data_IF_195068382064
#
_entry.id   IF_195068382064
#
_cell.length_a   1.000
_cell.length_b   1.000
_cell.length_c   1.000
_cell.angle_alpha   90.00
_cell.angle_beta   90.00
_cell.angle_gamma   90.00
#
_symmetry.space_group_name_H-M   'P 1'
#
loop_
_entity.id
_entity.type
_entity.pdbx_description
1 polymer ?
#
# COMPACT_ATOMS: atom_id res chain seq x y z
N UNK A 1 29.99 17.47 -20.91
CA UNK A 1 29.41 16.44 -19.99
C UNK A 1 29.11 16.97 -18.97
N UNK A 2 28.33 18.07 -19.00
CA UNK A 2 26.69 18.20 -17.87
C UNK A 2 25.50 17.35 -18.28
N UNK A 3 25.48 16.87 -18.55
CA UNK A 3 24.33 16.11 -19.02
C UNK A 3 23.24 16.06 -19.28
N UNK A 4 22.86 17.66 -19.13
CA UNK A 4 21.70 18.08 -18.91
C UNK A 4 21.05 18.84 -20.28
N UNK A 5 21.82 18.66 -21.71
CA UNK A 5 21.30 19.67 -22.69
C UNK A 5 20.37 18.32 -23.57
N UNK A 6 20.17 17.46 -23.24
CA UNK A 6 18.99 16.56 -23.49
C UNK A 6 17.98 16.49 -23.22
N UNK A 7 16.79 16.69 -23.65
CA UNK A 7 15.42 17.33 -23.42
C UNK A 7 14.86 15.40 -22.75
N UNK A 8 15.32 14.85 -23.48
CA UNK A 8 15.26 13.55 -22.85
C UNK A 8 15.52 12.76 -21.43
N UNK A 9 16.93 13.12 -21.37
CA UNK A 9 17.20 12.53 -20.29
C UNK A 9 16.40 13.37 -18.33
N UNK A 10 16.17 15.04 -19.06
CA UNK A 10 15.63 15.42 -17.96
C UNK A 10 13.57 14.80 -18.08
N UNK A 11 13.17 14.56 -19.31
CA UNK A 11 11.98 14.20 -19.54
C UNK A 11 12.06 12.60 -18.53
N UNK A 12 13.29 11.86 -18.51
CA UNK A 12 13.61 10.74 -17.85
C UNK A 12 13.45 10.82 -16.33
N UNK A 13 13.99 11.68 -15.61
CA UNK A 13 14.46 11.97 -14.67
C UNK A 13 13.07 11.98 -13.58
N UNK A 14 12.35 13.16 -14.82
CA UNK A 14 10.90 13.71 -14.90
C UNK A 14 10.18 12.74 -14.28
N UNK A 15 9.73 12.13 -15.25
CA UNK A 15 8.57 10.67 -15.39
C UNK A 15 8.99 9.59 -14.43
N UNK A 16 10.28 9.46 -14.06
CA UNK A 16 10.49 8.33 -12.65
C UNK A 16 10.34 8.81 -11.58
N UNK A 17 10.21 10.27 -11.16
CA UNK A 17 9.85 10.79 -10.12
C UNK A 17 8.00 11.19 -10.05
N UNK A 18 7.49 11.45 -11.16
CA UNK A 18 6.12 10.95 -11.46
C UNK A 18 5.35 9.53 -11.01
N UNK A 19 6.44 8.45 -11.66
CA UNK A 19 5.94 7.01 -11.24
C UNK A 19 6.04 6.81 -9.60
N UNK A 20 6.97 6.85 -9.59
CA UNK A 20 6.90 6.98 -7.68
C UNK A 20 6.11 7.71 -7.08
N UNK A 21 5.67 8.90 -7.30
CA UNK A 21 4.53 9.66 -6.76
C UNK A 21 3.23 9.12 -6.86
N UNK A 22 3.02 8.39 -8.30
CA UNK A 22 1.78 7.66 -8.96
C UNK A 22 1.74 6.41 -7.84
N UNK A 23 2.63 5.53 -7.47
CA UNK A 23 2.99 3.95 -7.08
C UNK A 23 2.69 4.42 -5.39
N UNK A 24 3.15 5.52 -4.83
CA UNK A 24 2.76 5.86 -3.94
C UNK A 24 1.13 6.48 -3.22
N UNK A 25 0.84 7.27 -4.15
CA UNK A 25 -0.20 7.97 -3.96
C UNK A 25 -1.32 6.70 -4.00
N UNK A 26 -1.29 5.84 -5.12
CA UNK A 26 -2.34 4.75 -5.29
C UNK A 26 -2.15 3.51 -4.36
N UNK A 27 -1.19 3.08 -3.72
CA UNK A 27 -0.67 2.34 -2.46
C UNK A 27 -1.66 3.17 -1.60
N UNK A 28 -1.39 4.32 -0.84
CA UNK A 28 -2.50 5.04 0.13
C UNK A 28 -3.03 4.90 0.00
N UNK A 29 -3.93 4.99 -1.69
CA UNK A 29 -5.67 5.45 -1.61
C UNK A 29 -6.24 3.63 -1.50
N UNK A 30 -5.91 2.82 -2.11
CA UNK A 30 -5.91 2.03 -2.10
C UNK A 30 -5.57 0.84 -1.01
N UNK A 31 -4.72 1.26 0.01
CA UNK A 31 -4.01 0.35 1.03
C UNK A 31 -5.37 -0.64 2.27
N UNK A 32 -6.43 0.37 2.32
CA UNK A 32 -7.40 0.25 3.35
C UNK A 32 -8.58 -0.19 2.42
N UNK A 33 -8.78 -0.70 0.83
CA UNK A 33 -10.02 -0.81 0.27
C UNK A 33 -10.08 -2.27 0.37
N UNK A 34 -9.12 -2.84 0.54
CA UNK A 34 -9.08 -4.91 0.51
C UNK A 34 -9.46 -5.38 2.15
N UNK A 35 -10.06 -4.67 3.09
CA UNK A 35 -10.39 -4.77 3.58
C UNK A 35 -11.89 -6.02 3.39
N UNK A 36 -11.43 -7.22 3.44
CA UNK A 36 -13.19 -8.05 3.17
C UNK A 36 -13.63 -7.64 4.30
N UNK A 37 -14.83 -7.61 4.39
CA UNK A 37 -15.43 -7.26 5.38
C UNK A 37 -15.57 -8.42 6.76
N UNK A 38 -15.27 -7.85 7.58
CA UNK A 38 -15.36 -9.17 9.38
C UNK A 38 -16.43 -9.70 8.99
N UNK A 39 -16.24 -11.17 8.66
CA UNK A 39 -17.05 -11.90 8.53
C UNK A 39 -17.79 -12.24 9.88
N UNK A 40 -18.96 -12.46 10.21
CA UNK A 40 -19.17 -13.13 11.74
C UNK A 40 -18.92 -13.90 12.02
N UNK A 41 -18.39 -15.40 11.00
CA UNK A 41 -17.78 -16.16 11.67
C UNK A 41 -16.15 -15.35 11.81
N UNK A 42 -15.40 -14.90 11.22
CA UNK A 42 -14.23 -14.24 11.61
C UNK A 42 -14.38 -13.29 13.07
N UNK A 43 -15.67 -13.03 13.17
CA UNK A 43 -15.80 -12.05 14.84
C UNK A 43 -15.88 -13.36 16.20
N UNK A 44 -16.61 -14.01 15.48
CA UNK A 44 -16.81 -15.11 16.40
C UNK A 44 -15.53 -16.12 16.75
N UNK A 45 -14.35 -16.35 15.72
CA UNK A 45 -13.17 -16.88 15.68
C UNK A 45 -11.91 -16.38 16.69
N UNK A 46 -12.40 -14.78 16.41
CA UNK A 46 -11.48 -13.97 16.93
C UNK A 46 -11.85 -14.00 18.92
N UNK A 47 -13.11 -13.65 18.99
CA UNK A 47 -13.75 -14.04 20.19
C UNK A 47 -13.20 -15.14 21.09
N UNK A 48 -13.39 -16.55 20.14
CA UNK A 48 -13.20 -17.75 20.50
C UNK A 48 -11.55 -17.95 21.04
N UNK A 49 -10.60 -17.09 20.20
CA UNK A 49 -8.79 -17.25 20.35
C UNK A 49 -8.71 -16.50 21.91
N UNK A 50 -9.45 -15.33 21.72
CA UNK A 50 -9.58 -14.62 23.45
C UNK A 50 -9.66 -14.97 24.29
N UNK A 51 -10.81 -15.76 24.26
CA UNK A 51 -11.39 -16.83 25.14
C UNK A 51 -10.06 -17.72 25.86
N UNK A 52 -9.72 -18.13 24.52
CA UNK A 52 -8.75 -19.53 24.63
C UNK A 52 -7.82 -18.51 25.43
N UNK A 53 -7.10 -17.84 25.36
CA UNK A 53 -6.01 -17.03 25.26
C UNK A 53 -5.94 -16.82 27.06
N UNK A 54 -6.75 -16.61 27.69
CA UNK A 54 -7.50 -15.90 28.66
C UNK A 54 -7.31 -17.06 30.19
N UNK A 55 -7.63 -18.18 29.31
CA UNK A 55 -8.18 -19.52 30.13
C UNK A 55 -6.98 -20.50 30.51
N UNK A 56 -5.38 -19.76 29.50
CA UNK A 56 -4.38 -20.76 29.40
C UNK A 56 -3.31 -20.12 30.35
#
# INVERSE_FOLDING_TARGET
>A
MLGLGDVWVFMAYLLCIASAILCAVYGFVKWNDDEEPYTDEAKRWVQEEAEIEKTL
#
